data_IF_940201708764
#
_entry.id   IF_940201708764
#
_cell.length_a   1.000
_cell.length_b   1.000
_cell.length_c   1.000
_cell.angle_alpha   90.00
_cell.angle_beta   90.00
_cell.angle_gamma   90.00
#
_symmetry.space_group_name_H-M   'P 1'
#
loop_
_entity.id
_entity.type
_entity.pdbx_description
1 polymer ?
#
# COMPACT_ATOMS: atom_id res chain seq x y z
N UNK A 1 1.29 -24.87 -5.23
CA UNK A 1 1.95 -23.85 -5.21
C UNK A 1 1.80 -22.95 -4.00
N UNK A 2 3.27 -23.00 -3.54
CA UNK A 2 3.16 -22.26 -1.83
C UNK A 2 3.33 -20.02 -2.05
N UNK A 3 2.17 -20.31 -2.25
CA UNK A 3 1.96 -18.63 -2.05
C UNK A 3 2.58 -17.54 -0.66
N UNK A 4 2.89 -17.94 -0.01
CA UNK A 4 3.13 -17.35 1.41
C UNK A 4 4.31 -17.22 1.55
N UNK A 5 5.54 -17.04 0.01
CA UNK A 5 6.83 -16.38 -0.19
C UNK A 5 6.85 -15.94 -1.31
N UNK A 6 7.05 -14.31 -1.62
CA UNK A 6 7.97 -13.90 -3.02
C UNK A 6 9.16 -14.66 -2.98
N UNK A 7 10.00 -14.69 -4.17
CA UNK A 7 10.98 -15.15 -4.25
C UNK A 7 11.87 -14.41 -3.78
N UNK A 8 12.88 -14.24 -3.03
CA UNK A 8 14.09 -13.00 -2.55
C UNK A 8 14.35 -12.29 -3.58
N UNK A 9 14.92 -12.46 -5.14
CA UNK A 9 15.19 -12.11 -5.96
C UNK A 9 14.26 -12.35 -7.00
N UNK A 10 13.29 -11.50 -7.59
CA UNK A 10 12.42 -11.44 -8.73
C UNK A 10 13.19 -11.39 -9.90
N UNK A 11 13.58 -12.21 -10.87
CA UNK A 11 14.22 -12.08 -12.00
C UNK A 11 13.15 -10.53 -13.34
N UNK A 12 14.04 -9.84 -13.76
CA UNK A 12 13.20 -8.78 -15.12
C UNK A 12 12.14 -9.57 -15.41
N UNK A 13 12.33 -10.80 -16.09
CA UNK A 13 11.10 -11.87 -16.83
C UNK A 13 10.05 -12.33 -16.33
N UNK A 14 10.11 -12.53 -15.05
CA UNK A 14 9.06 -13.00 -13.91
C UNK A 14 6.99 -11.68 -13.88
N UNK A 15 6.52 -13.22 -14.59
CA UNK A 15 4.89 -12.93 -14.10
C UNK A 15 5.00 -11.50 -12.60
N UNK A 16 4.21 -10.87 -12.51
CA UNK A 16 4.09 -10.27 -11.86
C UNK A 16 3.46 -10.80 -10.84
N UNK A 17 3.89 -11.41 -9.35
CA UNK A 17 3.56 -12.10 -8.36
C UNK A 17 2.86 -11.91 -7.11
N UNK A 18 2.02 -11.83 -6.60
CA UNK A 18 1.47 -11.85 -5.65
C UNK A 18 1.45 -12.87 -4.59
N UNK A 19 1.57 -12.37 -2.75
CA UNK A 19 1.39 -13.39 -2.14
C UNK A 19 0.97 -12.78 -0.64
N UNK A 20 0.49 -13.38 0.11
CA UNK A 20 -0.42 -12.74 1.37
C UNK A 20 0.45 -11.96 2.33
N UNK A 21 0.24 -11.20 2.34
CA UNK A 21 0.42 -10.10 3.29
C UNK A 21 -0.83 -10.08 4.63
N UNK A 22 -2.03 -10.54 5.06
CA UNK A 22 -2.84 -10.00 6.04
C UNK A 22 -2.08 -10.02 7.36
N UNK A 23 -1.24 -10.80 7.27
CA UNK A 23 -0.87 -10.95 9.13
C UNK A 23 -0.25 -9.64 9.24
N UNK A 24 1.10 -9.68 8.87
CA UNK A 24 1.76 -8.40 9.28
C UNK A 24 1.15 -7.21 8.32
N UNK A 25 0.37 -7.04 7.99
CA UNK A 25 -0.23 -5.54 7.62
C UNK A 25 -1.42 -5.03 8.24
N UNK A 26 -1.96 -6.14 8.66
CA UNK A 26 -3.05 -6.26 9.70
C UNK A 26 -2.42 -5.67 11.10
N UNK A 27 -1.19 -6.04 11.46
CA UNK A 27 -0.89 -5.32 12.98
C UNK A 27 -0.69 -4.35 12.82
N UNK A 28 0.10 -3.82 11.13
CA UNK A 28 0.42 -2.47 11.34
C UNK A 28 -1.06 -1.33 11.36
N UNK A 29 -1.71 -1.32 10.32
CA UNK A 29 -3.13 -1.07 10.43
C UNK A 29 -3.54 -1.06 11.59
N UNK A 30 -4.15 -1.81 12.19
CA UNK A 30 -4.57 -2.13 13.74
C UNK A 30 -4.18 -0.51 14.49
N UNK A 31 -2.96 -0.80 14.49
CA UNK A 31 -1.97 0.08 15.69
C UNK A 31 -2.16 1.76 14.64
N UNK A 32 -2.45 1.84 13.50
CA UNK A 32 -2.23 2.98 12.52
C UNK A 32 -3.54 3.36 13.18
N UNK A 33 -4.69 2.85 13.06
CA UNK A 33 -6.57 2.66 13.41
C UNK A 33 -6.73 3.29 14.49
N UNK A 34 -5.85 2.73 15.66
CA UNK A 34 -5.80 2.92 17.02
C UNK A 34 -5.28 4.19 17.18
N UNK A 35 -4.16 4.50 16.95
CA UNK A 35 -3.36 5.62 17.18
C UNK A 35 -4.31 7.05 16.81
N UNK A 36 -5.20 7.15 15.56
CA UNK A 36 -5.46 8.15 14.20
C UNK A 36 -7.15 7.53 14.63
N UNK A 37 -7.94 8.92 15.13
CA UNK A 37 -9.17 9.08 15.31
C UNK A 37 -9.93 9.24 13.60
N UNK A 38 -8.68 9.42 12.48
CA UNK A 38 -10.01 9.26 11.33
C UNK A 38 -10.08 8.28 10.63
N UNK A 39 -9.81 7.13 11.14
CA UNK A 39 -9.53 5.78 10.64
C UNK A 39 -11.31 5.03 11.10
N UNK A 40 -11.95 5.33 11.38
CA UNK A 40 -12.74 4.98 12.18
C UNK A 40 -14.04 4.22 11.79
N UNK A 41 -14.01 4.58 10.30
CA UNK A 41 -14.83 4.23 9.55
C UNK A 41 -14.22 3.07 8.58
N UNK A 42 -12.77 2.21 8.82
CA UNK A 42 -11.96 1.16 7.94
C UNK A 42 -12.24 -0.30 8.96
N UNK A 43 -12.96 -1.01 8.21
CA UNK A 43 -13.09 -2.30 8.71
C UNK A 43 -11.53 -3.40 8.70
N UNK A 44 -11.15 -3.74 9.64
CA UNK A 44 -10.04 -4.56 8.60
C UNK A 44 -10.17 -6.11 7.94
N UNK A 45 -10.78 -6.85 8.45
CA UNK A 45 -11.52 -7.76 8.24
C UNK A 45 -12.29 -7.97 7.01
N UNK A 46 -12.55 -6.14 6.25
CA UNK A 46 -12.92 -6.01 4.67
C UNK A 46 -12.03 -5.68 3.98
N UNK A 47 -10.47 -5.69 4.17
CA UNK A 47 -9.76 -5.41 3.70
C UNK A 47 -8.74 -6.68 3.48
N UNK A 48 -8.37 -6.88 2.17
CA UNK A 48 -7.08 -8.37 1.57
C UNK A 48 -5.97 -7.49 1.52
N UNK A 49 -4.78 -7.90 2.36
CA UNK A 49 -3.29 -7.10 1.80
C UNK A 49 -2.32 -8.08 1.09
N UNK A 50 -1.98 -7.68 0.09
CA UNK A 50 -1.43 -8.33 -0.50
C UNK A 50 0.27 -8.09 -0.68
N UNK A 51 1.21 -8.41 -0.94
CA UNK A 51 2.84 -8.47 -1.12
C UNK A 51 2.41 -8.31 -2.75
N UNK A 52 3.33 -7.28 -3.61
CA UNK A 52 3.44 -7.51 -5.08
C UNK A 52 5.51 -7.49 -5.31
N UNK A 53 5.47 -7.56 -6.69
CA UNK A 53 7.11 -7.98 -7.07
C UNK A 53 6.52 -6.27 -7.99
N UNK A 54 5.73 -5.88 -8.58
CA UNK A 54 5.29 -4.63 -8.89
C UNK A 54 5.39 -3.49 -8.37
N UNK A 55 6.54 -2.58 -8.79
CA UNK A 55 6.37 -1.21 -8.11
C UNK A 55 5.29 -0.38 -9.17
N UNK A 56 4.02 0.15 -8.23
CA UNK A 56 3.55 1.57 -8.78
C UNK A 56 4.14 2.92 -8.88
N UNK A 57 3.69 3.62 -9.86
CA UNK A 57 4.09 5.09 -10.20
C UNK A 57 2.98 6.21 -9.85
N UNK A 58 2.96 6.89 -9.03
CA UNK A 58 1.80 8.24 -9.53
C UNK A 58 2.76 9.09 -9.37
N UNK A 59 2.49 10.28 -10.14
CA UNK A 59 2.88 11.67 -10.36
C UNK A 59 4.68 11.08 -10.74
N UNK A 60 4.78 10.30 -11.67
CA UNK A 60 6.39 10.02 -11.79
C UNK A 60 7.26 9.21 -10.99
N UNK A 61 6.66 9.60 -9.50
CA UNK A 61 7.43 8.65 -8.52
C UNK A 61 7.35 7.59 -8.16
N UNK A 62 7.98 6.55 -7.54
CA UNK A 62 7.40 5.20 -7.30
C UNK A 62 6.60 5.64 -5.89
N UNK A 63 5.68 4.67 -5.55
CA UNK A 63 4.98 4.75 -4.41
C UNK A 63 4.91 3.14 -3.57
N UNK A 64 4.50 2.75 -2.42
CA UNK A 64 4.74 1.61 -1.69
C UNK A 64 3.60 0.67 -2.04
N UNK A 65 2.62 1.08 -2.63
CA UNK A 65 1.22 0.22 -3.03
C UNK A 65 0.31 1.34 -3.49
N UNK A 66 -0.74 0.41 -3.55
CA UNK A 66 -1.88 0.67 -4.11
C UNK A 66 -3.03 0.37 -3.25
N UNK A 67 -4.44 1.10 -3.53
CA UNK A 67 -5.62 0.60 -3.25
C UNK A 67 -6.76 0.34 -4.15
N UNK A 68 -7.34 -0.45 -3.89
CA UNK A 68 -8.10 -1.20 -5.31
C UNK A 68 -9.87 -1.39 -4.60
N UNK A 69 -10.66 -0.89 -4.66
CA UNK A 69 -11.92 -0.59 -3.97
C UNK A 69 -12.41 -1.82 -5.01
N UNK A 70 -13.47 -2.95 -4.58
CA UNK A 70 -13.87 -4.18 -5.51
C UNK A 70 -15.42 -3.93 -6.43
N UNK A 71 -15.35 -4.12 -7.43
CA UNK A 71 -16.88 -3.39 -8.12
C UNK A 71 -17.74 -4.32 -7.44
N UNK A 72 -19.12 -3.82 -7.89
CA UNK A 72 -20.47 -4.92 -7.38
C UNK A 72 -20.07 -6.36 -7.70
N UNK A 73 -19.81 -6.86 -8.71
CA UNK A 73 -19.62 -7.82 -9.69
C UNK A 73 -18.86 -8.72 -9.02
N UNK A 74 -17.34 -8.69 -8.83
CA UNK A 74 -16.15 -8.72 -7.50
C UNK A 74 -17.25 -9.01 -6.51
N UNK A 75 -17.69 -8.54 -5.70
CA UNK A 75 -18.30 -8.50 -4.24
C UNK A 75 -19.32 -9.62 -4.78
N UNK A 76 -20.65 -9.37 -5.51
CA UNK A 76 -21.09 -11.01 -6.17
C UNK A 76 -20.68 -12.43 -5.89
N UNK A 77 -19.00 -12.52 -6.50
CA UNK A 77 -18.46 -13.66 -6.81
C UNK A 77 -18.26 -14.01 -5.11
N UNK A 78 -17.16 -13.03 -4.57
CA UNK A 78 -16.82 -13.21 -3.19
C UNK A 78 -17.10 -11.78 -2.75
N UNK A 79 -18.04 -11.82 -1.34
CA UNK A 79 -18.14 -10.67 -0.68
C UNK A 79 -17.05 -10.56 0.64
N UNK A 80 -16.34 -11.42 0.67
CA UNK A 80 -15.47 -11.38 1.87
C UNK A 80 -14.58 -10.13 2.18
N UNK A 81 -14.29 -9.46 1.02
CA UNK A 81 -13.25 -7.82 1.15
C UNK A 81 -14.01 -7.05 0.27
N UNK A 82 -14.20 -6.06 0.38
CA UNK A 82 -14.19 -4.68 0.06
C UNK A 82 -13.24 -4.05 -0.87
N UNK A 83 -11.81 -4.25 -0.21
CA UNK A 83 -10.66 -3.24 -0.49
C UNK A 83 -9.68 -4.46 -0.50
N UNK A 84 -8.63 -4.33 -1.82
CA UNK A 84 -7.61 -4.89 -1.68
C UNK A 84 -6.62 -3.71 -2.11
N UNK A 85 -5.40 -4.32 -0.85
CA UNK A 85 -4.18 -3.13 -1.08
C UNK A 85 -2.90 -4.04 -0.84
N UNK A 86 -2.41 -3.51 -2.32
CA UNK A 86 -1.38 -4.11 -2.99
C UNK A 86 0.26 -3.37 -2.61
N UNK A 87 0.99 -4.18 -1.83
CA UNK A 87 1.80 -3.46 -1.18
C UNK A 87 3.22 -4.00 -1.79
N UNK A 88 3.94 -2.87 -1.91
CA UNK A 88 5.82 -3.43 -2.77
C UNK A 88 6.32 -3.56 -1.82
N UNK A 89 6.85 -5.41 -1.67
CA UNK A 89 7.44 -5.82 -1.08
C UNK A 89 8.62 -5.41 -0.46
N UNK A 90 9.40 -4.93 -2.06
CA UNK A 90 10.89 -4.41 -1.57
C UNK A 90 11.33 -3.78 -1.04
N UNK A 91 10.61 -2.45 -1.18
CA UNK A 91 10.58 -1.28 -0.55
C UNK A 91 9.83 -1.66 0.70
N UNK A 92 9.25 -2.50 0.59
CA UNK A 92 8.74 -2.42 2.67
C UNK A 92 9.43 -2.87 3.10
N UNK A 93 10.24 -3.87 2.63
CA UNK A 93 11.30 -4.29 3.65
C UNK A 93 12.35 -3.48 4.10
N UNK A 94 12.73 -2.23 3.18
CA UNK A 94 13.60 -2.05 3.99
C UNK A 94 13.03 -0.22 4.91
N UNK A 95 12.05 -0.10 4.89
CA UNK A 95 11.34 1.08 5.84
C UNK A 95 11.51 0.78 7.51
N UNK A 96 11.83 1.92 7.91
CA UNK A 96 12.20 1.78 9.13
C UNK A 96 10.20 1.58 10.06
N UNK A 97 9.97 1.60 11.12
CA UNK A 97 8.59 1.25 12.07
C UNK A 97 7.72 2.82 11.64
N UNK A 98 8.28 3.49 11.99
CA UNK A 98 7.87 4.86 11.88
C UNK A 98 6.89 5.02 10.00
N UNK A 99 8.48 5.10 8.90
CA UNK A 99 7.89 4.83 7.91
C UNK A 99 7.18 4.14 7.19
N UNK A 100 6.85 2.86 7.93
CA UNK A 100 5.74 2.01 7.78
C UNK A 100 4.47 2.36 8.05
N UNK A 101 4.23 3.36 9.39
CA UNK A 101 3.10 3.40 9.75
C UNK A 101 2.51 4.89 8.81
N UNK A 102 3.33 5.78 8.38
CA UNK A 102 3.17 6.53 7.95
C UNK A 102 2.51 6.53 6.23
N UNK A 103 2.85 5.18 5.36
CA UNK A 103 2.86 4.60 4.49
C UNK A 103 1.40 3.98 4.44
N UNK A 104 1.21 2.95 5.94
CA UNK A 104 -0.31 2.25 6.14
C UNK A 104 -1.08 3.49 6.23
N UNK A 105 -0.68 4.36 6.91
CA UNK A 105 -2.05 5.41 7.23
C UNK A 105 -2.38 6.43 5.80
N UNK A 106 -1.30 7.04 5.02
CA UNK A 106 -1.90 7.01 3.25
C UNK A 106 -2.39 6.13 2.65
N UNK A 107 -2.20 4.58 2.52
CA UNK A 107 -2.78 4.04 2.27
C UNK A 107 -4.59 3.87 3.00
N UNK A 108 -4.36 3.17 4.24
CA UNK A 108 -5.76 3.83 4.75
C UNK A 108 -6.47 5.01 4.23
N UNK A 109 -6.27 5.85 4.23
CA UNK A 109 -6.72 7.24 3.87
C UNK A 109 -6.94 6.97 2.05
N UNK A 110 -6.85 6.31 1.61
CA UNK A 110 -7.47 5.97 0.21
C UNK A 110 -8.36 5.29 0.44
N UNK A 111 -8.96 5.06 1.28
CA UNK A 111 -10.35 4.21 1.63
C UNK A 111 -11.50 5.05 1.73
N UNK A 112 -12.72 5.70 1.06
CA UNK A 112 -13.64 6.55 1.21
C UNK A 112 -14.22 5.74 2.38
N UNK A 113 -14.73 6.43 3.09
CA UNK A 113 -16.17 6.24 4.07
C UNK A 113 -16.96 5.66 3.21
N UNK A 114 -18.05 4.64 3.56
CA UNK A 114 -19.25 4.81 2.55
C UNK A 114 -20.24 5.73 3.17
N UNK A 115 -20.87 6.11 1.81
CA UNK A 115 -21.79 7.26 2.14
C UNK A 115 -23.23 6.25 2.18
N UNK A 116 -24.32 6.86 2.95
CA UNK A 116 -25.48 6.30 3.63
C UNK A 116 -26.15 5.98 2.25
N UNK A 117 -25.54 6.57 0.83
CA UNK A 117 -27.12 5.95 -0.34
C UNK A 117 -26.07 5.03 -1.40
N UNK A 118 -24.85 4.62 -0.66
CA UNK A 118 -23.90 3.79 -1.76
C UNK A 118 -23.36 2.59 -0.88
N UNK A 119 -23.53 1.35 -1.22
CA UNK A 119 -23.03 0.39 -0.68
C UNK A 119 -21.86 -0.52 -1.23
N UNK A 120 -21.47 0.61 -2.31
CA UNK A 120 -20.29 0.14 -2.92
C UNK A 120 -18.88 0.68 -2.46
N UNK A 121 -17.64 -0.07 -2.32
CA UNK A 121 -16.55 0.53 -1.64
C UNK A 121 -15.63 1.30 -2.91
N UNK A 122 -15.60 2.78 -2.30
CA UNK A 122 -15.24 3.82 -3.12
C UNK A 122 -13.43 3.94 -2.87
N UNK A 123 -12.80 4.45 -3.40
CA UNK A 123 -11.59 5.45 -3.16
C UNK A 123 -11.61 6.61 -3.08
N UNK A 124 -11.25 6.69 -2.02
CA UNK A 124 -11.11 8.57 -1.84
C UNK A 124 -9.84 9.48 -2.69
N UNK A 125 -10.37 10.35 -3.17
CA UNK A 125 -9.06 11.06 -4.47
C UNK A 125 -8.34 11.69 -3.39
N UNK A 126 -6.93 11.64 -4.15
CA UNK A 126 -6.10 12.73 -3.37
C UNK A 126 -6.35 13.98 -3.60
N UNK A 127 -6.80 14.67 -2.49
CA UNK A 127 -6.81 16.46 -2.57
C UNK A 127 -6.14 17.39 -2.40
N UNK A 128 -4.68 17.17 -1.87
CA UNK A 128 -3.45 17.39 -1.97
C UNK A 128 -2.31 16.75 -3.11
N UNK A 129 -1.05 16.94 -3.19
CA UNK A 129 -0.28 16.49 -3.36
C UNK A 129 0.24 14.41 -2.08
N UNK A 130 -0.52 15.11 -1.04
CA UNK A 130 -0.48 13.76 -0.44
C UNK A 130 -2.40 13.85 0.63
N UNK A 131 -2.83 13.20 0.70
CA UNK A 131 -3.95 13.26 1.84
C UNK A 131 -4.06 14.32 2.97
N UNK A 132 -5.04 14.90 3.05
CA UNK A 132 -5.00 16.43 3.61
C UNK A 132 -5.10 15.44 5.26
N UNK A 133 -5.32 14.45 5.58
CA UNK A 133 -5.75 13.84 6.75
C UNK A 133 -3.77 13.30 7.69
N UNK A 134 -3.32 12.73 6.67
CA UNK A 134 -2.07 12.18 6.75
C UNK A 134 -1.01 13.40 7.28
N UNK A 135 -1.23 14.34 6.42
CA UNK A 135 -0.67 15.44 6.50
C UNK A 135 -0.90 16.31 8.04
N UNK A 136 -1.85 16.31 8.48
CA UNK A 136 -1.99 16.89 9.84
C UNK A 136 -2.18 16.17 10.83
N UNK A 137 -1.94 14.63 10.64
CA UNK A 137 -1.80 13.48 11.67
C UNK A 137 -0.12 13.29 11.83
N UNK A 138 0.17 13.25 10.80
CA UNK A 138 1.76 13.08 10.80
C UNK A 138 2.64 14.29 10.40
N UNK A 139 2.17 15.40 10.32
CA UNK A 139 2.74 16.39 10.17
C UNK A 139 3.64 16.35 8.55
N UNK A 140 3.90 17.81 7.73
CA UNK A 140 4.34 17.78 6.30
C UNK A 140 5.73 16.97 5.85
N UNK A 141 6.78 17.69 7.04
CA UNK A 141 8.16 16.61 6.52
C UNK A 141 8.37 15.15 6.74
N UNK A 142 8.05 14.79 7.95
CA UNK A 142 8.04 13.05 8.38
C UNK A 142 7.23 12.63 6.80
N UNK A 143 5.79 13.11 6.33
CA UNK A 143 4.76 12.52 5.04
C UNK A 143 5.98 12.69 4.05
N UNK A 144 6.52 13.77 3.54
CA UNK A 144 7.28 14.17 2.33
C UNK A 144 8.75 13.41 2.39
N UNK A 145 9.51 12.86 3.58
CA UNK A 145 10.15 12.49 3.84
C UNK A 145 10.34 10.95 3.60
N UNK A 146 9.22 10.61 4.23
CA UNK A 146 8.83 8.51 3.93
C UNK A 146 8.22 8.34 2.54
N UNK A 147 8.00 9.51 1.60
CA UNK A 147 7.24 9.10 0.24
C UNK A 147 8.87 9.08 -0.73
N UNK A 148 9.75 10.46 -0.36
CA UNK A 148 10.89 10.34 -0.89
C UNK A 148 11.91 9.04 -0.40
N UNK A 149 12.48 8.78 0.62
CA UNK A 149 12.78 7.12 0.99
C UNK A 149 12.08 6.42 0.27
N UNK A 150 10.62 6.07 -0.18
CA UNK A 150 10.19 4.94 -0.93
C UNK A 150 10.54 5.27 -2.53
N UNK A 151 10.93 6.35 -2.54
CA UNK A 151 10.94 6.85 -4.08
C UNK A 151 12.97 6.75 -4.97
N UNK A 152 13.55 6.55 -3.48
CA UNK A 152 15.16 6.42 -3.69
C UNK A 152 15.26 4.95 -3.47
N UNK A 153 15.00 4.50 -2.42
CA UNK A 153 15.13 2.64 -2.52
C UNK A 153 14.77 2.37 -3.89
N UNK A 154 13.60 2.61 -4.50
CA UNK A 154 13.59 1.82 -5.63
C UNK A 154 14.61 2.39 -6.59
N UNK A 155 14.94 3.44 -6.76
CA UNK A 155 15.80 3.94 -7.60
C UNK A 155 17.32 3.59 -7.63
N UNK A 156 17.72 2.82 -6.06
CA UNK A 156 18.89 2.29 -5.96
C UNK A 156 18.89 1.06 -6.42
N UNK A 157 17.51 -0.07 -6.10
CA UNK A 157 17.15 -1.07 -6.41
C UNK A 157 17.78 -0.94 -8.13
N UNK A 158 17.12 -0.44 -8.94
CA UNK A 158 17.32 -0.58 -10.25
C UNK A 158 18.31 -0.03 -10.68
N UNK A 159 19.67 1.05 -10.02
CA UNK A 159 20.85 0.97 -10.34
C UNK A 159 21.56 -0.52 -10.33
N UNK A 160 21.65 -0.93 -9.33
CA UNK A 160 21.91 -2.32 -8.58
C UNK A 160 21.46 -3.22 -9.95
N UNK A 161 20.55 -3.41 -10.50
CA UNK A 161 19.62 -4.39 -11.43
C UNK A 161 21.13 -3.87 -12.84
N UNK A 162 21.14 -2.48 -13.01
CA UNK A 162 21.56 -2.22 -14.27
C UNK A 162 22.90 -2.93 -14.38
N UNK A 163 23.92 -2.26 -13.27
CA UNK A 163 25.23 -2.88 -12.92
C UNK A 163 25.40 -4.49 -13.05
N UNK A 164 24.56 -5.01 -12.20
CA UNK A 164 24.83 -6.60 -12.73
C UNK A 164 24.21 -7.13 -13.80
N UNK A 165 23.57 -6.48 -14.54
CA UNK A 165 23.11 -6.79 -16.30
C UNK A 165 25.00 -6.51 -17.18
N UNK A 166 25.47 -5.87 -16.76
CA UNK A 166 26.53 -4.88 -17.59
C UNK A 166 28.07 -6.21 -17.08
N UNK A 167 28.08 -6.66 -16.41
CA UNK A 167 29.16 -7.46 -15.98
C UNK A 167 29.00 -9.63 -16.31
#
# INVERSE_FOLDING_TARGET
MDFTKLPDNPTLDQTIVFADADKEMKDIAARVIADENHHQHIFLDKIKFLYTTKAKKEGGKYVIGSVIARSEMEMAVDNKYEHIICIYQPCWKDLDGKNKCIQMDKLLCAIAPLEETSSNPKKQPIDVREYSQTLTYRGVDPVLNSSEVVHLAKQSEQERKKQEKTR
#
